data_IF_169800047938
#
_entry.id   IF_169800047938
#
_cell.length_a   1.000
_cell.length_b   1.000
_cell.length_c   1.000
_cell.angle_alpha   90.00
_cell.angle_beta   90.00
_cell.angle_gamma   90.00
#
_symmetry.space_group_name_H-M   'P 1'
#
loop_
_entity.id
_entity.type
_entity.pdbx_description
1 polymer ?
#
# COMPACT_ATOMS: atom_id res chain seq x y z
N UNK A 1 13.12 -16.96 6.14
CA UNK A 1 12.46 -17.69 7.25
C UNK A 1 11.07 -16.87 7.78
N UNK A 2 10.14 -17.38 8.37
CA UNK A 2 9.14 -16.88 8.64
C UNK A 2 9.33 -16.51 9.89
N UNK A 3 9.01 -15.16 10.85
CA UNK A 3 9.33 -14.03 11.29
C UNK A 3 8.13 -14.85 12.29
N UNK A 4 8.79 -14.89 13.97
CA UNK A 4 7.53 -15.05 15.00
C UNK A 4 5.93 -13.87 15.10
N UNK A 5 4.89 -14.24 15.22
CA UNK A 5 3.95 -13.69 15.20
C UNK A 5 4.02 -12.14 15.55
N UNK A 6 4.74 -11.99 17.12
CA UNK A 6 4.86 -10.90 17.45
C UNK A 6 5.70 -9.85 16.67
N UNK A 7 6.82 -9.87 15.80
CA UNK A 7 7.28 -9.57 15.15
C UNK A 7 6.68 -8.98 13.54
N UNK A 8 5.30 -9.43 12.95
CA UNK A 8 4.96 -9.46 11.86
C UNK A 8 3.83 -8.32 12.42
N UNK A 9 3.70 -6.93 11.53
CA UNK A 9 2.47 -5.95 11.28
C UNK A 9 2.21 -6.08 9.72
N UNK A 10 0.89 -6.08 10.24
CA UNK A 10 -0.40 -5.89 9.06
C UNK A 10 -0.26 -4.33 9.32
N UNK A 11 -0.40 -3.64 8.11
CA UNK A 11 -1.13 -1.96 8.15
C UNK A 11 -1.86 -1.67 7.03
N UNK A 12 -2.82 -1.05 7.40
CA UNK A 12 -3.34 -0.87 6.23
C UNK A 12 -3.78 1.12 5.93
N UNK A 13 -3.28 1.48 4.81
CA UNK A 13 -3.23 3.00 4.55
C UNK A 13 -4.62 3.07 3.72
N UNK A 14 -5.13 4.08 4.86
CA UNK A 14 -6.28 4.43 4.27
C UNK A 14 -7.04 5.90 4.22
N UNK A 15 -7.94 5.98 3.56
CA UNK A 15 -8.27 7.95 3.73
C UNK A 15 -8.43 8.20 2.10
N UNK A 16 -9.47 9.29 1.86
CA UNK A 16 -9.84 9.67 0.82
C UNK A 16 -8.93 9.92 -0.58
N UNK A 17 -9.52 9.62 -1.40
CA UNK A 17 -8.98 9.78 -2.46
C UNK A 17 -7.78 11.01 -2.97
N UNK A 18 -6.73 11.23 -2.99
CA UNK A 18 -5.57 11.91 -3.23
C UNK A 18 -5.17 12.59 -2.11
N UNK A 19 -5.63 11.96 -0.84
CA UNK A 19 -5.10 12.08 0.50
C UNK A 19 -3.40 11.60 0.66
N UNK A 20 -2.76 10.73 -0.20
CA UNK A 20 -1.29 10.31 -0.50
C UNK A 20 -0.74 9.20 -0.42
N UNK A 21 -2.18 8.10 0.05
CA UNK A 21 -1.90 6.58 0.41
C UNK A 21 -1.10 5.85 -0.80
N UNK A 22 -0.89 6.29 -1.72
CA UNK A 22 -0.14 5.89 -2.99
C UNK A 22 0.99 5.86 -2.69
N UNK A 23 1.34 7.39 -3.01
CA UNK A 23 2.59 7.88 -2.31
C UNK A 23 3.34 7.83 -1.09
N UNK A 24 2.74 7.71 -0.10
CA UNK A 24 3.63 6.97 0.70
C UNK A 24 3.60 5.66 1.20
N UNK A 25 2.88 5.19 0.47
CA UNK A 25 3.48 3.68 0.12
C UNK A 25 4.44 3.43 -0.94
N UNK A 26 4.51 3.60 -1.95
CA UNK A 26 5.68 3.73 -3.07
C UNK A 26 7.13 4.27 -1.50
N UNK A 27 7.22 5.64 -1.02
CA UNK A 27 7.88 6.09 -0.16
C UNK A 27 8.39 4.76 1.00
N UNK A 28 7.84 4.52 1.24
CA UNK A 28 8.29 3.43 2.72
C UNK A 28 8.97 2.35 1.44
N UNK A 29 8.29 1.79 0.60
CA UNK A 29 9.24 0.58 -0.16
C UNK A 29 10.47 1.14 -0.04
N UNK A 30 10.41 2.50 -1.12
CA UNK A 30 11.83 2.96 -1.57
C UNK A 30 12.79 2.98 0.11
N UNK A 31 11.93 3.48 0.79
CA UNK A 31 12.67 3.48 2.05
C UNK A 31 13.57 2.17 2.75
N UNK A 32 12.48 1.30 2.30
CA UNK A 32 13.08 0.39 3.08
C UNK A 32 13.82 -0.87 1.47
N UNK A 33 14.23 -0.21 1.09
CA UNK A 33 15.12 -0.47 0.13
C UNK A 33 14.65 -1.35 -1.12
N UNK A 34 13.48 -1.74 -0.72
CA UNK A 34 12.73 -2.90 -1.93
C UNK A 34 12.29 -2.43 -3.27
N UNK A 35 12.36 -0.70 -3.57
CA UNK A 35 12.32 -0.55 -4.46
C UNK A 35 13.65 0.63 -4.72
N UNK A 36 14.36 0.71 -6.07
CA UNK A 36 15.24 1.06 -6.16
C UNK A 36 15.32 2.73 -6.78
N UNK A 37 13.94 3.04 -7.59
CA UNK A 37 13.75 4.25 -7.97
C UNK A 37 11.85 4.23 -7.24
N UNK A 38 12.28 5.55 -6.51
CA UNK A 38 10.64 6.25 -6.07
C UNK A 38 9.62 6.62 -7.22
N UNK A 39 8.72 5.76 -7.47
CA UNK A 39 7.78 5.76 -8.12
C UNK A 39 6.52 7.07 -8.25
N UNK A 40 6.06 7.23 -8.84
CA UNK A 40 4.80 8.17 -9.29
C UNK A 40 3.51 7.94 -9.88
N UNK A 41 2.65 8.64 -8.57
CA UNK A 41 1.37 8.27 -9.39
C UNK A 41 0.80 8.57 -10.82
N UNK A 42 1.89 10.45 -10.87
CA UNK A 42 1.19 10.93 -12.13
C UNK A 42 2.54 10.27 -13.21
N UNK A 43 3.00 9.66 -13.04
CA UNK A 43 4.15 8.64 -14.20
C UNK A 43 3.43 7.57 -14.06
N UNK A 44 2.45 6.87 -13.48
CA UNK A 44 1.65 5.53 -13.52
C UNK A 44 3.57 4.57 -13.49
N UNK A 45 4.08 5.19 -12.64
CA UNK A 45 5.25 4.19 -11.92
C UNK A 45 5.21 3.32 -10.39
N UNK A 46 3.77 3.64 -10.26
CA UNK A 46 4.31 3.41 -8.82
C UNK A 46 4.31 1.26 -8.63
N UNK A 47 4.57 0.82 -7.87
CA UNK A 47 3.95 -1.04 -7.57
C UNK A 47 2.70 -0.84 -7.71
N UNK A 48 1.76 -0.12 -6.39
CA UNK A 48 0.53 -0.86 -6.07
C UNK A 48 -0.51 -0.52 -7.23
N UNK A 49 0.09 0.87 -7.93
CA UNK A 49 -1.35 0.90 -9.02
C UNK A 49 -0.69 0.24 -10.32
N UNK A 50 -0.44 -1.02 -10.58
CA UNK A 50 -0.23 -1.68 -11.90
C UNK A 50 -1.03 -1.82 -12.87
N UNK A 51 -2.28 -1.67 -12.71
CA UNK A 51 -3.37 -2.08 -13.57
C UNK A 51 -3.46 -1.03 -14.64
N UNK A 52 -3.45 -1.05 -15.91
CA UNK A 52 -3.49 -0.08 -16.65
C UNK A 52 -5.03 1.08 -16.54
N UNK A 53 -6.05 0.64 -15.93
CA UNK A 53 -6.69 1.76 -15.67
C UNK A 53 -6.84 2.23 -14.42
N UNK A 54 -5.94 1.75 -13.25
CA UNK A 54 -5.50 2.57 -12.25
C UNK A 54 -4.49 4.14 -12.65
N UNK A 55 -3.50 3.36 -13.87
CA UNK A 55 -2.73 4.43 -14.37
C UNK A 55 -2.90 5.53 -15.13
N UNK A 56 -4.32 5.37 -15.81
CA UNK A 56 -4.99 5.98 -16.78
C UNK A 56 -6.06 7.15 -15.67
N UNK A 57 -7.19 6.44 -15.17
CA UNK A 57 -7.67 7.04 -14.04
C UNK A 57 -6.80 7.69 -12.61
N UNK A 58 -5.30 7.87 -12.52
CA UNK A 58 -4.43 8.24 -11.23
C UNK A 58 -5.03 7.55 -10.16
N UNK A 59 -5.39 6.94 -10.01
CA UNK A 59 -6.27 6.36 -8.91
C UNK A 59 -5.87 4.80 -8.55
N UNK A 60 -5.91 4.47 -7.45
CA UNK A 60 -6.22 2.88 -7.14
C UNK A 60 -7.24 2.58 -7.04
N UNK A 61 -7.52 1.50 -7.41
CA UNK A 61 -9.08 0.48 -8.43
C UNK A 61 -9.07 -0.91 -7.23
N UNK A 62 -7.96 -1.00 -7.14
CA UNK A 62 -7.70 -2.76 -5.75
C UNK A 62 -6.84 -2.24 -4.53
N UNK A 63 -7.11 -3.22 -3.85
CA UNK A 63 -5.68 -2.91 -2.69
C UNK A 63 -4.95 -3.71 -3.10
N UNK A 64 -3.67 -3.01 -2.85
CA UNK A 64 -2.41 -3.79 -3.07
C UNK A 64 -1.57 -3.87 -2.09
N UNK A 65 -0.99 -5.37 -1.89
CA UNK A 65 -0.73 -5.50 -1.00
C UNK A 65 1.17 -5.68 -1.10
N UNK A 66 1.89 -4.99 -0.60
CA UNK A 66 3.32 -5.02 0.00
C UNK A 66 3.64 -5.65 1.10
N UNK A 67 5.07 -6.02 1.28
CA UNK A 67 5.40 -6.55 2.63
C UNK A 67 7.30 -6.64 2.32
N UNK A 68 7.73 -5.93 3.17
CA UNK A 68 9.03 -5.62 3.77
C UNK A 68 10.08 -5.82 4.87
N UNK A 69 11.05 -5.99 5.02
CA UNK A 69 11.35 -5.82 6.47
C UNK A 69 12.03 -4.52 6.74
N UNK A 70 11.70 -3.83 8.18
CA UNK A 70 12.09 -2.89 8.44
C UNK A 70 12.53 -3.21 10.20
N UNK A 71 13.45 -2.78 10.73
CA UNK A 71 14.17 -2.91 11.82
C UNK A 71 13.56 -4.18 11.99
N UNK A 72 14.58 -5.46 12.13
CA UNK A 72 13.49 -7.01 11.78
C UNK A 72 12.65 -7.20 12.27
N UNK A 73 11.82 -6.19 11.96
CA UNK A 73 10.04 -6.76 11.90
C UNK A 73 9.66 -6.88 10.38
N UNK A 74 8.74 -8.22 10.16
CA UNK A 74 8.60 -7.91 8.75
C UNK A 74 6.86 -6.88 8.65
N UNK A 75 6.68 -6.03 7.83
CA UNK A 75 5.83 -5.33 7.76
C UNK A 75 5.23 -5.78 6.28
N UNK A 76 3.68 -6.08 6.63
CA UNK A 76 2.32 -6.08 5.25
C UNK A 76 1.69 -4.91 5.35
N UNK A 77 2.34 -4.72 4.37
CA UNK A 77 1.03 -2.84 4.01
C UNK A 77 0.31 -3.41 2.78
N UNK A 78 -0.90 -2.37 3.29
CA UNK A 78 -1.92 -2.84 2.31
C UNK A 78 -2.46 -1.19 1.98
N UNK A 79 -1.92 -0.63 0.39
CA UNK A 79 -2.42 0.00 -0.30
C UNK A 79 -3.79 -0.18 -0.64
N UNK A 80 -5.14 0.69 0.15
CA UNK A 80 -6.55 0.89 -0.32
C UNK A 80 -7.09 1.90 -1.16
N UNK A 81 -7.77 1.54 -1.95
CA UNK A 81 -8.94 2.70 -2.75
C UNK A 81 -9.48 3.92 -2.12
N UNK A 82 -9.35 4.89 -2.77
CA UNK A 82 -9.41 5.97 -1.55
C UNK A 82 -10.79 6.58 -2.25
N UNK A 83 -11.76 6.26 -3.10
CA UNK A 83 -12.53 6.31 -4.05
C UNK A 83 -13.84 5.35 -3.09
N UNK A 84 -14.88 6.02 -2.64
CA UNK A 84 -15.99 5.63 -2.28
C UNK A 84 -16.46 4.47 -2.59
N UNK A 85 -16.14 4.06 -4.46
CA UNK A 85 -16.78 3.14 -5.55
C UNK A 85 -16.26 1.59 -5.03
N UNK A 86 -14.88 1.92 -4.35
CA UNK A 86 -14.30 1.00 -4.10
C UNK A 86 -14.23 0.30 -2.70
N UNK A 87 -14.86 0.82 -1.63
CA UNK A 87 -14.82 0.79 -0.15
C UNK A 87 -14.91 -0.45 -0.04
N UNK A 88 -15.31 -1.64 -0.37
CA UNK A 88 -15.27 -3.14 -0.11
C UNK A 88 -14.14 -3.22 0.12
N UNK A 89 -12.63 -3.11 -0.91
CA UNK A 89 -11.33 -3.41 -0.62
C UNK A 89 -10.48 -2.52 0.45
N UNK A 90 -11.04 -1.91 1.17
CA UNK A 90 -10.77 -0.82 2.27
C UNK A 90 -11.20 -1.52 3.27
N UNK A 91 -12.42 -2.20 3.55
CA UNK A 91 -13.25 -2.48 4.56
C UNK A 91 -12.06 -4.08 4.76
N UNK A 92 -11.92 -4.70 3.78
CA UNK A 92 -11.36 -6.37 3.63
C UNK A 92 -9.87 -6.01 4.45
N UNK A 93 -9.16 -4.49 3.84
CA UNK A 93 -8.10 -4.69 4.28
C UNK A 93 -8.48 -4.54 5.94
N UNK A 94 -8.72 -3.22 6.66
CA UNK A 94 -9.29 -3.12 8.01
C UNK A 94 -9.77 -4.33 8.70
N UNK A 95 -10.42 -5.16 7.72
CA UNK A 95 -10.27 -6.86 8.63
C UNK A 95 -9.51 -7.27 9.15
N UNK A 96 -8.20 -7.53 8.31
CA UNK A 96 -7.26 -8.02 8.58
C UNK A 96 -5.86 -7.51 8.99
N UNK A 97 -5.80 -6.01 9.17
CA UNK A 97 -5.05 -5.02 9.81
C UNK A 97 -5.28 -4.68 11.21
N UNK A 98 -4.05 -4.79 11.99
CA UNK A 98 -3.96 -4.44 13.41
C UNK A 98 -4.32 -3.20 13.37
N UNK A 99 -3.54 -2.20 12.50
CA UNK A 99 -2.92 -1.01 12.61
C UNK A 99 -3.55 -0.11 11.10
N UNK A 100 -3.91 0.85 11.04
CA UNK A 100 -4.91 1.82 9.78
C UNK A 100 -4.05 3.16 10.12
N UNK A 101 -3.51 3.91 8.86
CA UNK A 101 -3.11 5.03 8.89
C UNK A 101 -3.80 5.77 8.06
#
# INVERSE_FOLDING_TARGET
MHKPADRIRNVALVGHRGSGKTSLHEALLFQAGVINRLGSVLEGTTVSDSDQDEKARQMSISAALASFEWQDRKVNLIDTPGDPSFIADALGALRVCESAI
#
